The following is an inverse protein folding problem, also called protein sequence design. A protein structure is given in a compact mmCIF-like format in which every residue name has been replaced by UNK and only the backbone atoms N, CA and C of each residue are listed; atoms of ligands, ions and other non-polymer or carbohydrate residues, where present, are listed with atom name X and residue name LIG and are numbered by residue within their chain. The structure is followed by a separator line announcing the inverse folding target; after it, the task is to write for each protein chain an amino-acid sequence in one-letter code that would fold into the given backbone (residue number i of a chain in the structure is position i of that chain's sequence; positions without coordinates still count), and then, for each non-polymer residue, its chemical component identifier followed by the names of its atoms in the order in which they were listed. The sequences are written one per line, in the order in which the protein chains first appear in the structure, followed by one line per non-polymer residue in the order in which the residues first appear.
data_IF_014471303389
#
_entry.id   IF_014471303389
#
_cell.length_a   1.000
_cell.length_b   1.000
_cell.length_c   1.000
_cell.angle_alpha   90.00
_cell.angle_beta   90.00
_cell.angle_gamma   90.00
#
_symmetry.space_group_name_H-M   'P 1'
#
loop_
_entity.id
_entity.type
_entity.pdbx_description
1 polymer ?
#
# COMPACT_ATOMS: atom_id res chain seq x y z
N UNK A 1 -4.39 23.71 -32.13
CA UNK A 1 -4.37 22.70 -30.86
C UNK A 1 -4.49 21.20 -30.94
N UNK A 2 -3.69 21.06 -30.35
CA UNK A 2 -3.68 19.33 -30.81
C UNK A 2 -4.65 19.02 -29.71
N UNK A 3 -5.19 18.04 -29.55
CA UNK A 3 -6.29 17.24 -28.75
C UNK A 3 -5.47 16.42 -28.18
N UNK A 4 -5.04 16.53 -26.67
CA UNK A 4 -4.34 15.35 -25.62
C UNK A 4 -5.29 13.96 -25.79
N UNK A 5 -5.29 13.37 -26.08
CA UNK A 5 -6.25 11.91 -26.83
C UNK A 5 -5.64 11.67 -24.61
N UNK A 6 -7.09 11.63 -24.33
CA UNK A 6 -7.30 10.77 -23.15
C UNK A 6 -7.31 9.23 -22.72
N UNK A 7 -6.29 8.83 -22.41
CA UNK A 7 -6.21 7.54 -22.53
C UNK A 7 -6.72 7.32 -21.15
N UNK A 8 -7.88 6.39 -20.87
CA UNK A 8 -8.32 5.68 -19.99
C UNK A 8 -7.88 4.34 -19.35
N UNK A 9 -7.08 4.58 -18.38
CA UNK A 9 -6.12 3.65 -17.37
C UNK A 9 -7.06 3.32 -15.99
N UNK A 10 -7.42 1.57 -16.58
CA UNK A 10 -7.62 0.99 -15.61
C UNK A 10 -6.35 0.29 -14.83
N UNK A 11 -6.73 0.03 -13.54
CA UNK A 11 -5.60 -0.90 -12.33
C UNK A 11 -6.13 -2.14 -12.60
N UNK A 12 -5.24 -3.30 -12.94
CA UNK A 12 -5.08 -4.41 -12.72
C UNK A 12 -5.90 -4.85 -11.17
N UNK A 13 -6.24 -6.07 -11.12
CA UNK A 13 -7.26 -6.51 -10.24
C UNK A 13 -6.19 -6.56 -8.78
N UNK A 14 -5.00 -7.17 -9.23
CA UNK A 14 -4.10 -7.68 -8.48
C UNK A 14 -3.36 -6.17 -7.72
N UNK A 15 -3.64 -5.11 -8.73
CA UNK A 15 -2.67 -4.08 -7.64
C UNK A 15 -4.11 -3.21 -6.41
N UNK A 16 -5.23 -3.64 -6.60
CA UNK A 16 -6.13 -3.43 -5.60
C UNK A 16 -5.95 -4.59 -4.55
N UNK A 17 -5.41 -5.53 -4.63
CA UNK A 17 -4.88 -6.13 -3.16
C UNK A 17 -4.31 -5.46 -2.06
N UNK A 18 -5.07 -5.67 -1.11
CA UNK A 18 -4.38 -4.87 0.05
C UNK A 18 -3.00 -5.51 0.28
N UNK A 19 -2.27 -4.33 0.80
CA UNK A 19 -0.69 -4.53 1.39
C UNK A 19 -0.81 -5.50 2.77
N UNK A 20 0.34 -6.57 3.15
CA UNK A 20 0.31 -7.57 4.09
C UNK A 20 0.17 -6.15 5.63
N UNK A 21 -0.71 -7.48 6.30
CA UNK A 21 -0.73 -6.21 7.73
C UNK A 21 -0.05 -6.56 8.56
N UNK A 22 0.39 -5.43 9.53
CA UNK A 22 1.56 -5.39 10.43
C UNK A 22 1.39 -6.94 11.13
N UNK A 23 2.37 -7.66 11.46
CA UNK A 23 2.90 -8.73 11.87
C UNK A 23 2.49 -8.57 12.89
N UNK A 24 1.71 -9.75 14.20
CA UNK A 24 1.30 -10.01 15.39
C UNK A 24 2.83 -9.89 16.36
N UNK A 25 2.79 -8.99 17.24
CA UNK A 25 4.06 -9.37 18.49
C UNK A 25 3.88 -10.84 18.61
N UNK A 26 4.88 -11.66 18.83
CA UNK A 26 5.04 -12.77 19.79
C UNK A 26 4.14 -13.05 21.04
N UNK A 27 3.41 -14.34 21.48
CA UNK A 27 3.39 -14.82 22.69
C UNK A 27 4.53 -15.13 23.55
N UNK A 28 5.64 -14.18 23.67
CA UNK A 28 6.82 -14.44 24.23
C UNK A 28 7.50 -13.23 25.15
N UNK A 29 8.08 -13.35 25.75
CA UNK A 29 8.97 -12.26 26.17
C UNK A 29 10.12 -11.91 24.81
N UNK A 30 10.20 -10.82 24.56
CA UNK A 30 11.19 -10.49 23.82
C UNK A 30 12.42 -9.35 23.93
N UNK A 31 13.41 -9.68 23.33
CA UNK A 31 14.49 -8.54 23.84
C UNK A 31 14.03 -7.39 23.32
N UNK A 32 14.94 -6.11 23.72
CA UNK A 32 14.82 -4.85 23.33
C UNK A 32 15.42 -4.83 21.76
N UNK A 33 16.27 -5.63 21.44
CA UNK A 33 17.32 -6.14 20.04
C UNK A 33 15.88 -6.19 19.21
N UNK A 34 15.00 -7.49 19.57
CA UNK A 34 14.04 -7.87 18.91
C UNK A 34 12.64 -6.78 18.51
N UNK A 35 12.73 -6.24 19.70
CA UNK A 35 11.35 -5.26 20.13
C UNK A 35 11.62 -4.25 19.13
N UNK A 36 12.97 -3.74 18.63
CA UNK A 36 13.52 -3.10 17.31
C UNK A 36 13.26 -2.80 16.27
N UNK A 37 13.75 -4.10 16.31
CA UNK A 37 13.80 -4.64 15.02
C UNK A 37 12.34 -4.88 14.24
N UNK A 38 11.90 -5.06 15.29
CA UNK A 38 10.26 -5.98 14.66
C UNK A 38 9.82 -4.61 14.73
N UNK A 39 9.46 -3.80 15.70
CA UNK A 39 8.56 -2.72 15.29
C UNK A 39 9.12 -1.94 14.40
N UNK A 40 10.41 -1.15 13.73
CA UNK A 40 10.63 -0.14 13.00
C UNK A 40 10.27 -0.87 11.79
N UNK A 41 10.49 -2.40 11.20
CA UNK A 41 10.74 -2.97 10.24
C UNK A 41 9.05 -2.86 9.52
N UNK A 42 8.39 -3.30 10.43
CA UNK A 42 7.03 -3.97 10.03
C UNK A 42 6.28 -2.88 10.19
N UNK A 43 5.71 -1.98 11.05
CA UNK A 43 4.65 -0.58 11.75
C UNK A 43 4.74 0.05 10.46
N UNK A 44 6.26 0.70 10.15
CA UNK A 44 6.37 1.62 9.14
C UNK A 44 5.62 1.72 7.54
N UNK A 45 6.76 -0.12 7.31
CA UNK A 45 6.71 -0.64 5.98
C UNK A 45 5.58 -0.66 5.32
N UNK A 46 4.66 -1.33 6.28
CA UNK A 46 3.26 -1.85 5.85
C UNK A 46 2.50 -0.67 5.74
N UNK A 47 2.19 0.39 6.81
CA UNK A 47 1.81 1.46 6.52
C UNK A 47 1.45 2.23 5.50
N UNK A 48 3.06 2.66 5.07
CA UNK A 48 3.91 3.20 4.04
C UNK A 48 3.12 2.80 2.90
N UNK A 49 3.44 1.08 2.51
CA UNK A 49 2.68 0.14 1.53
C UNK A 49 1.51 0.68 1.18
N UNK A 50 0.39 0.74 2.34
CA UNK A 50 -0.89 0.38 2.07
C UNK A 50 -1.47 2.00 1.69
N UNK A 51 -1.01 2.99 2.50
CA UNK A 51 -0.91 4.47 1.97
C UNK A 51 -0.37 5.21 0.52
N UNK A 52 0.76 4.23 -0.29
CA UNK A 52 0.82 4.72 -1.01
C UNK A 52 -0.32 3.63 -2.52
N UNK A 53 0.11 2.50 -1.79
CA UNK A 53 -1.92 1.49 -3.12
C UNK A 53 -2.75 2.28 -2.61
N UNK A 54 -3.65 2.45 -1.99
CA UNK A 54 -4.53 3.54 -2.56
C UNK A 54 -4.41 4.81 -2.39
N UNK A 55 -3.39 5.55 -2.54
CA UNK A 55 -3.34 6.87 -3.14
C UNK A 55 -3.39 6.66 -4.74
N UNK A 56 -2.38 5.96 -5.04
CA UNK A 56 -2.54 5.25 -6.52
C UNK A 56 -3.61 4.72 -7.10
N UNK A 57 -4.19 3.95 -6.32
CA UNK A 57 -5.83 3.67 -6.74
C UNK A 57 -6.77 4.28 -7.11
N UNK A 58 -7.01 4.95 -5.73
CA UNK A 58 -7.85 6.87 -6.04
C UNK A 58 -7.59 7.33 -6.75
N UNK A 59 -6.60 7.52 -6.93
CA UNK A 59 -5.81 8.89 -8.37
C UNK A 59 -6.08 8.19 -9.56
N UNK A 60 -6.22 6.74 -10.11
CA UNK A 60 -6.22 5.59 -11.33
C UNK A 60 -7.94 5.91 -11.89
N UNK A 61 -8.49 5.43 -10.13
CA UNK A 61 -10.28 5.81 -10.28
C UNK A 61 -11.07 7.17 -10.21
N UNK A 62 -10.38 8.23 -10.14
CA UNK A 62 -10.96 9.44 -9.80
C UNK A 62 -10.33 10.12 -11.32
N UNK A 63 -9.21 9.11 -12.34
CA UNK A 63 -8.93 9.85 -13.92
C UNK A 63 -10.04 9.03 -14.50
N UNK A 64 -10.81 8.65 -14.08
CA UNK A 64 -11.95 7.34 -15.11
C UNK A 64 -11.98 6.16 -15.34
N UNK A 65 -10.93 5.58 -14.44
CA UNK A 65 -10.43 4.26 -14.36
C UNK A 65 -11.68 3.35 -13.89
N UNK A 66 -12.47 2.72 -14.71
CA UNK A 66 -14.00 2.21 -14.08
C UNK A 66 -13.02 1.29 -13.01
N UNK A 67 -13.70 0.83 -11.56
CA UNK A 67 -13.30 0.40 -10.72
C UNK A 67 -13.12 -1.10 -10.63
#
# INVERSE_FOLDING_TARGET
MEAKATVTVTAPAESRRPCAAPVTVPDRAISEAETTALWGRDRGALRICEQRRRAAIDAIDAAGGDP
#
